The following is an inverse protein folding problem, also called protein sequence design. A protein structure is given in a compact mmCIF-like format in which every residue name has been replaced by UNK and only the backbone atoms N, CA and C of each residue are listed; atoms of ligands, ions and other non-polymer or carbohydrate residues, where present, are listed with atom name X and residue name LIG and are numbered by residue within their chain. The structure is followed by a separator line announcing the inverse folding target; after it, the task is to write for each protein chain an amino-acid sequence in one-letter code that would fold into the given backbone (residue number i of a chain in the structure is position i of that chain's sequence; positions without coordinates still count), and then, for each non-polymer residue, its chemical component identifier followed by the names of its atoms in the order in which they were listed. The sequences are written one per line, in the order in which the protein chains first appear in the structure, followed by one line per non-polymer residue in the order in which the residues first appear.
data_IF_283327708896
#
_entry.id   IF_283327708896
#
_cell.length_a   1.000
_cell.length_b   1.000
_cell.length_c   1.000
_cell.angle_alpha   90.00
_cell.angle_beta   90.00
_cell.angle_gamma   90.00
#
_symmetry.space_group_name_H-M   'P 1'
#
loop_
_entity.id
_entity.type
_entity.pdbx_description
1 polymer ?
#
# COMPACT_ATOMS: atom_id res chain seq x y z
N UNK A 1 -12.73 17.06 -6.04
CA UNK A 1 -11.76 15.86 -6.86
C UNK A 1 -11.58 16.44 -7.60
N UNK A 2 -10.32 15.57 -7.67
CA UNK A 2 -8.73 16.06 -7.78
C UNK A 2 -9.33 15.57 -9.51
N UNK A 3 -9.00 17.25 -10.12
CA UNK A 3 -8.54 16.80 -11.51
C UNK A 3 -7.43 16.36 -12.04
N UNK A 4 -6.88 15.26 -11.77
CA UNK A 4 -5.73 14.75 -12.54
C UNK A 4 -5.84 15.04 -13.93
N UNK A 5 -4.93 16.37 -14.64
CA UNK A 5 -4.58 15.92 -15.88
C UNK A 5 -4.20 14.60 -16.55
N UNK A 6 -5.60 13.77 -16.84
CA UNK A 6 -4.69 12.66 -17.32
C UNK A 6 -3.85 12.77 -18.54
N UNK A 7 -3.86 13.87 -19.22
CA UNK A 7 -2.81 13.76 -20.23
C UNK A 7 -1.21 14.01 -19.94
N UNK A 8 -1.27 14.61 -18.64
CA UNK A 8 0.18 15.00 -18.29
C UNK A 8 0.92 13.93 -17.40
N UNK A 9 -0.28 13.26 -16.67
CA UNK A 9 0.14 12.09 -16.04
C UNK A 9 0.86 10.82 -17.23
N UNK A 10 -0.44 10.92 -18.57
CA UNK A 10 0.35 9.94 -19.17
C UNK A 10 1.64 9.60 -19.51
N UNK A 11 1.54 11.19 -20.06
CA UNK A 11 2.99 11.50 -20.53
C UNK A 11 4.23 10.87 -19.24
N UNK A 12 4.03 11.50 -18.52
CA UNK A 12 5.10 11.26 -17.66
C UNK A 12 5.08 9.61 -17.46
N UNK A 13 4.18 8.65 -16.72
CA UNK A 13 4.02 7.77 -16.65
C UNK A 13 4.66 6.92 -18.21
N UNK A 14 4.56 7.27 -19.55
CA UNK A 14 5.28 6.79 -20.47
C UNK A 14 6.40 6.83 -20.28
N UNK A 15 6.81 8.11 -20.20
CA UNK A 15 8.77 8.23 -20.09
C UNK A 15 9.32 7.80 -18.58
N UNK A 16 8.94 7.61 -17.99
CA UNK A 16 8.82 6.48 -17.03
C UNK A 16 9.28 4.75 -17.41
N UNK A 17 8.58 4.39 -18.36
CA UNK A 17 8.39 2.96 -19.16
C UNK A 17 7.28 2.42 -18.30
N UNK A 18 6.70 3.01 -17.57
CA UNK A 18 5.30 2.17 -17.02
C UNK A 18 3.89 2.41 -17.82
N UNK A 19 3.51 0.92 -17.85
CA UNK A 19 2.63 0.91 -18.64
C UNK A 19 1.04 1.40 -18.04
N UNK A 20 -0.21 1.94 -18.11
CA UNK A 20 -0.72 2.62 -17.87
C UNK A 20 -1.66 1.09 -17.36
N UNK A 21 -1.91 0.12 -17.88
CA UNK A 21 -2.47 -1.23 -17.55
C UNK A 21 -1.82 -1.84 -16.59
N UNK A 22 -0.70 -1.64 -15.70
CA UNK A 22 -0.05 -1.86 -15.06
C UNK A 22 -0.42 -1.12 -14.16
N UNK A 23 -0.56 -0.05 -13.96
CA UNK A 23 -1.19 0.82 -12.63
C UNK A 23 -2.37 0.49 -12.30
N UNK A 24 -3.71 0.43 -13.57
CA UNK A 24 -4.81 -0.03 -13.46
C UNK A 24 -4.79 -1.25 -12.64
N UNK A 25 -4.28 -2.98 -13.94
CA UNK A 25 -4.28 -3.91 -12.38
C UNK A 25 -3.68 -4.10 -11.47
N UNK A 26 -2.60 -3.37 -11.18
CA UNK A 26 -2.30 -3.16 -9.43
C UNK A 26 -3.52 -2.81 -8.67
N UNK A 27 -4.25 -1.58 -9.15
CA UNK A 27 -5.27 -0.85 -8.60
C UNK A 27 -6.88 -1.90 -8.12
N UNK A 28 -7.25 -2.93 -9.10
CA UNK A 28 -7.92 -3.88 -9.39
C UNK A 28 -7.74 -4.96 -8.44
N UNK A 29 -6.58 -5.60 -8.10
CA UNK A 29 -5.71 -6.41 -7.54
C UNK A 29 -6.15 -5.62 -5.87
N UNK A 30 -5.49 -4.71 -5.52
CA UNK A 30 -5.42 -4.19 -4.38
C UNK A 30 -6.91 -3.70 -4.02
N UNK A 31 -8.19 -3.75 -4.91
CA UNK A 31 -9.41 -3.38 -4.55
C UNK A 31 -10.11 -4.79 -4.40
N UNK A 32 -9.95 -5.41 -4.60
CA UNK A 32 -10.26 -6.76 -4.28
C UNK A 32 -9.85 -7.73 -3.55
N UNK A 33 -8.14 -7.44 -3.34
CA UNK A 33 -7.44 -8.01 -1.73
C UNK A 33 -8.34 -7.08 -0.67
N UNK A 34 -8.58 -5.80 -0.57
CA UNK A 34 -9.24 -5.00 0.32
C UNK A 34 -10.68 -5.24 0.62
N UNK A 35 -11.47 -5.81 -0.02
CA UNK A 35 -12.84 -6.46 -0.46
C UNK A 35 -12.81 -7.48 0.32
N UNK A 36 -11.78 -8.23 0.08
CA UNK A 36 -11.88 -9.81 0.23
C UNK A 36 -11.35 -10.12 2.19
N UNK A 37 -10.36 -8.89 2.14
CA UNK A 37 -9.94 -8.94 3.46
C UNK A 37 -11.42 -8.68 4.56
N UNK A 38 -12.05 -7.70 3.99
CA UNK A 38 -13.38 -7.20 4.56
C UNK A 38 -14.51 -8.28 4.77
N UNK A 39 -14.46 -9.16 3.52
CA UNK A 39 -14.91 -10.33 3.58
C UNK A 39 -15.08 -11.55 4.60
N UNK A 40 -13.60 -11.67 4.40
CA UNK A 40 -12.96 -12.70 5.82
C UNK A 40 -12.60 -12.71 6.98
N UNK A 41 -12.47 -11.57 7.01
CA UNK A 41 -12.61 -10.49 8.98
C UNK A 41 -14.58 -10.87 8.94
N UNK A 42 -15.23 -10.83 8.65
CA UNK A 42 -16.71 -10.96 8.68
C UNK A 42 -17.25 -12.01 8.98
N UNK A 43 -16.35 -12.75 8.75
CA UNK A 43 -16.40 -14.29 8.74
C UNK A 43 -16.03 -15.23 9.88
N UNK A 44 -14.68 -14.50 10.45
CA UNK A 44 -14.02 -14.79 11.36
C UNK A 44 -13.27 -15.60 10.83
N UNK A 45 -12.68 -15.74 9.68
CA UNK A 45 -11.77 -16.50 8.96
C UNK A 45 -9.99 -16.29 9.29
N UNK A 46 -8.98 -16.88 9.43
CA UNK A 46 -7.72 -16.64 9.29
C UNK A 46 -7.12 -15.83 8.53
N UNK A 47 -7.59 -16.75 6.99
CA UNK A 47 -6.98 -15.64 5.75
C UNK A 47 -7.50 -14.26 5.82
N UNK A 48 -8.70 -13.76 6.25
CA UNK A 48 -9.00 -12.64 5.96
C UNK A 48 -8.29 -11.69 6.80
N UNK A 49 -7.51 -12.00 8.05
CA UNK A 49 -6.60 -11.30 8.98
C UNK A 49 -5.47 -11.06 8.56
N UNK A 50 -5.02 -12.38 7.48
CA UNK A 50 -3.63 -11.87 6.79
C UNK A 50 -3.77 -11.11 5.54
N UNK A 51 -5.01 -11.33 5.30
CA UNK A 51 -4.63 -9.96 4.14
C UNK A 51 -4.93 -8.64 4.86
N UNK A 52 -5.95 -8.66 5.66
CA UNK A 52 -5.99 -7.25 6.16
C UNK A 52 -4.48 -6.33 6.84
N UNK A 53 -4.20 -7.66 7.41
CA UNK A 53 -2.54 -6.91 8.07
C UNK A 53 -1.99 -6.76 6.60
N UNK A 54 -1.73 -7.35 5.79
CA UNK A 54 -0.89 -7.05 4.58
C UNK A 54 -1.48 -5.92 3.81
N UNK A 55 -2.49 -5.82 3.85
CA UNK A 55 -3.05 -4.61 3.19
C UNK A 55 -3.00 -3.03 3.86
N UNK A 56 -2.87 -3.39 5.32
CA UNK A 56 -2.65 -1.83 6.48
C UNK A 56 -0.74 -1.56 6.06
N UNK A 57 0.10 -2.95 6.05
CA UNK A 57 1.59 -2.83 5.81
C UNK A 57 1.71 -2.17 4.76
N UNK A 58 1.14 -2.32 3.47
CA UNK A 58 1.39 -2.06 2.10
C UNK A 58 0.97 -0.44 2.23
N UNK A 59 -0.13 -0.42 2.72
CA UNK A 59 -0.81 1.13 2.70
C UNK A 59 0.14 1.94 3.45
N UNK A 60 0.21 1.80 4.52
CA UNK A 60 1.74 2.64 5.34
C UNK A 60 2.63 2.17 4.49
N UNK A 61 3.29 1.68 3.59
CA UNK A 61 4.52 1.51 3.25
C UNK A 61 4.16 2.79 1.92
N UNK A 62 3.22 2.45 1.49
CA UNK A 62 2.59 3.01 0.28
C UNK A 62 2.60 4.63 0.08
N UNK A 63 1.99 4.96 1.64
CA UNK A 63 1.83 6.49 2.20
C UNK A 63 3.24 7.03 2.56
N UNK A 64 4.05 6.07 2.99
CA UNK A 64 5.22 6.83 3.47
C UNK A 64 6.13 7.08 1.88
N UNK A 65 6.37 5.83 1.12
CA UNK A 65 6.92 6.11 -0.49
C UNK A 65 6.30 7.70 -1.44
N UNK A 66 5.20 7.77 -0.73
CA UNK A 66 4.57 9.09 -1.18
C UNK A 66 4.77 9.77 -1.08
N UNK A 67 5.16 10.57 0.50
CA UNK A 67 5.95 11.40 1.45
C UNK A 67 7.27 11.37 0.57
N UNK A 68 7.86 11.12 0.86
CA UNK A 68 9.30 10.83 0.51
C UNK A 68 9.56 11.37 -1.09
N UNK A 69 8.74 10.14 -1.72
CA UNK A 69 9.10 10.92 -3.43
C UNK A 69 8.50 12.22 -3.60
N UNK A 70 7.06 12.88 -3.09
CA UNK A 70 6.70 14.09 -3.15
C UNK A 70 7.81 14.96 -3.19
N UNK A 71 9.00 14.96 -2.04
CA UNK A 71 9.48 15.72 -1.61
C UNK A 71 10.61 15.95 -2.45
N UNK A 72 11.44 15.19 -2.60
CA UNK A 72 12.38 15.01 -3.92
C UNK A 72 11.48 15.67 -5.57
N UNK A 73 10.25 14.93 -5.78
CA UNK A 73 9.85 15.37 -6.81
C UNK A 73 9.51 17.08 -6.51
N UNK A 74 9.14 17.42 -5.70
CA UNK A 74 8.51 18.94 -5.67
C UNK A 74 9.91 20.16 -5.91
N UNK A 75 11.25 19.83 -5.45
CA UNK A 75 12.13 20.04 -5.74
C UNK A 75 12.33 20.35 -7.30
N UNK A 76 12.08 19.36 -8.06
CA UNK A 76 12.65 19.02 -9.36
C UNK A 76 10.97 19.72 -9.94
N UNK A 77 10.11 19.90 -10.20
CA UNK A 77 8.99 19.97 -10.98
C UNK A 77 8.22 20.82 -10.23
N UNK A 78 8.37 21.17 -9.42
CA UNK A 78 7.70 22.57 -8.70
C UNK A 78 6.60 22.19 -7.71
N UNK A 79 5.94 22.78 -6.53
CA UNK A 79 4.80 22.50 -5.87
C UNK A 79 3.65 22.09 -6.02
N UNK A 80 3.21 21.53 -5.58
CA UNK A 80 2.21 20.53 -5.63
C UNK A 80 0.92 21.93 -5.98
N UNK A 81 -0.30 22.51 -7.13
CA UNK A 81 -0.99 22.98 -6.66
C UNK A 81 -1.84 23.42 -5.65
N UNK A 82 -2.08 22.36 -4.72
CA UNK A 82 -2.89 22.47 -3.39
C UNK A 82 -2.18 22.80 -1.88
N UNK A 83 -0.64 23.21 -2.45
CA UNK A 83 0.33 23.27 -1.52
C UNK A 83 1.03 22.25 -0.52
N UNK A 84 2.17 21.92 -0.80
CA UNK A 84 3.17 20.45 0.13
C UNK A 84 2.74 20.50 1.14
N UNK A 85 1.92 21.32 2.22
CA UNK A 85 1.62 21.20 3.05
C UNK A 85 0.41 19.92 3.56
N UNK A 86 -0.81 20.49 2.68
CA UNK A 86 -2.33 19.98 2.46
C UNK A 86 -1.45 18.46 2.46
N UNK A 87 -1.18 18.25 1.19
CA UNK A 87 -0.81 16.65 0.88
C UNK A 87 0.16 16.11 2.06
N UNK A 88 0.70 16.47 2.30
CA UNK A 88 1.28 15.82 3.68
C UNK A 88 0.85 15.92 4.99
N UNK A 89 -0.54 16.55 5.21
CA UNK A 89 -1.54 16.16 6.09
C UNK A 89 -1.80 14.88 5.92
N UNK A 90 -2.52 15.14 4.72
CA UNK A 90 -3.73 14.19 4.15
C UNK A 90 -2.87 13.01 3.64
N UNK A 91 -1.80 12.54 3.72
CA UNK A 91 -1.06 11.32 3.54
C UNK A 91 -0.38 10.43 4.83
N UNK A 92 -0.36 11.56 5.93
CA UNK A 92 0.43 11.28 7.31
C UNK A 92 -0.69 11.25 8.18
N UNK A 93 -1.99 11.71 8.11
CA UNK A 93 -3.48 10.92 8.41
C UNK A 93 -3.57 9.46 8.42
N UNK A 94 -3.34 9.39 6.87
CA UNK A 94 -3.75 7.96 6.38
C UNK A 94 -2.87 6.96 7.12
N UNK A 95 -1.90 7.61 7.16
CA UNK A 95 0.08 6.71 8.26
C UNK A 95 -0.99 6.44 9.34
N UNK A 96 -1.25 7.49 10.32
CA UNK A 96 -1.92 7.12 11.68
C UNK A 96 -3.23 6.18 11.24
N UNK A 97 -3.79 6.60 10.68
CA UNK A 97 -5.24 5.53 10.84
C UNK A 97 -4.39 4.42 10.53
N UNK A 98 -3.70 4.29 9.73
CA UNK A 98 -3.95 2.83 9.14
C UNK A 98 -3.05 1.87 10.03
N UNK A 99 -1.91 2.41 11.03
CA UNK A 99 -1.05 2.11 12.06
C UNK A 99 -1.97 1.77 13.02
N UNK A 100 -2.82 2.68 13.73
CA UNK A 100 -4.05 2.54 14.90
C UNK A 100 -4.55 1.28 14.47
N UNK A 101 -5.24 0.64 13.03
CA UNK A 101 -5.84 -0.21 12.37
C UNK A 101 -5.23 -1.58 12.69
N UNK A 102 -3.54 -1.31 12.34
CA UNK A 102 -3.00 -2.36 12.17
C UNK A 102 -2.97 -2.72 14.05
N UNK A 103 -2.44 -1.91 14.71
CA UNK A 103 -2.23 -1.92 16.27
C UNK A 103 -3.16 -2.47 16.68
N UNK A 104 -4.34 -2.16 16.17
CA UNK A 104 -5.63 -2.85 16.71
C UNK A 104 -5.85 -4.46 16.20
N UNK A 105 -5.49 -4.62 15.25
CA UNK A 105 -5.57 -6.19 14.31
C UNK A 105 -4.43 -7.28 15.24
N UNK A 106 -3.26 -6.59 15.96
CA UNK A 106 -2.65 -7.41 16.69
C UNK A 106 -2.89 -7.21 18.09
N UNK A 107 -4.19 -6.57 18.75
CA UNK A 107 -4.51 -6.80 19.91
C UNK A 107 -4.89 -8.18 20.52
N UNK A 108 -4.81 -9.05 21.74
CA UNK A 108 -4.88 -10.12 22.31
C UNK A 108 -6.20 -10.76 22.08
N UNK A 109 -7.96 -10.11 21.82
CA UNK A 109 -9.00 -9.82 21.57
C UNK A 109 -9.34 -11.08 20.36
N UNK A 110 -8.78 -9.71 19.47
CA UNK A 110 -8.82 -9.99 18.33
C UNK A 110 -8.12 -10.78 17.75
N UNK A 111 -7.01 -11.36 17.90
CA UNK A 111 -5.78 -12.57 17.41
C UNK A 111 -6.76 -14.24 18.20
N UNK A 112 -6.92 -13.69 19.14
CA UNK A 112 -8.11 -14.83 19.72
C UNK A 112 -9.37 -15.10 18.81
N UNK A 113 -10.25 -13.86 18.40
CA UNK A 113 -10.81 -13.98 17.26
C UNK A 113 -10.84 -14.93 16.11
N UNK A 114 -9.52 -14.54 15.21
CA UNK A 114 -8.89 -14.91 14.39
C UNK A 114 -8.69 -16.62 14.80
N UNK A 115 -8.41 -16.69 15.73
CA UNK A 115 -7.66 -18.07 16.13
C UNK A 115 -6.08 -17.91 15.86
N UNK A 116 -5.68 -17.00 16.29
CA UNK A 116 -3.75 -16.44 15.82
C UNK A 116 -3.18 -16.86 17.45
N UNK A 117 -3.85 -17.09 18.33
CA UNK A 117 -3.17 -17.40 19.53
C UNK A 117 -1.92 -17.82 19.36
N UNK A 118 -1.48 -19.22 18.47
CA UNK A 118 0.10 -19.93 18.39
C UNK A 118 0.94 -19.21 17.71
N UNK A 119 0.26 -17.57 16.85
CA UNK A 119 1.51 -16.88 16.47
C UNK A 119 1.86 -15.95 16.71
N UNK A 120 3.39 -16.07 17.27
CA UNK A 120 3.74 -14.95 18.00
C UNK A 120 3.60 -13.30 17.06
N UNK A 121 3.58 -12.38 17.02
CA UNK A 121 3.75 -11.03 16.89
C UNK A 121 4.74 -10.69 15.61
N UNK A 122 5.93 -11.13 16.52
CA UNK A 122 7.29 -11.42 15.37
C UNK A 122 6.92 -12.08 14.20
N UNK A 123 6.40 -13.03 14.00
CA UNK A 123 6.29 -13.65 13.30
C UNK A 123 5.63 -13.24 12.11
N UNK A 124 4.17 -13.15 12.50
CA UNK A 124 3.41 -11.98 11.35
C UNK A 124 3.89 -10.97 10.80
N UNK A 125 4.54 -10.09 11.53
CA UNK A 125 5.38 -9.25 11.19
C UNK A 125 6.60 -9.26 10.17
N UNK A 126 7.03 -10.75 10.59
CA UNK A 126 8.46 -11.41 9.84
C UNK A 126 7.65 -11.58 8.16
N UNK A 127 6.40 -12.29 8.39
CA UNK A 127 5.94 -13.17 7.35
C UNK A 127 5.38 -12.03 6.29
N UNK A 128 4.72 -10.77 6.86
CA UNK A 128 4.17 -9.62 6.43
C UNK A 128 5.35 -9.07 5.39
N UNK A 129 6.58 -8.62 6.00
CA UNK A 129 7.58 -8.08 5.50
C UNK A 129 8.32 -8.58 4.53
N UNK A 130 8.17 -10.06 4.45
CA UNK A 130 8.67 -10.77 3.73
C UNK A 130 8.10 -11.18 2.32
N UNK A 131 6.76 -11.11 2.66
CA UNK A 131 6.27 -11.38 1.38
C UNK A 131 5.57 -9.61 0.44
N UNK A 132 6.08 -8.66 1.24
CA UNK A 132 6.11 -7.04 1.18
C UNK A 132 7.46 -7.37 0.26
N UNK A 133 8.98 -7.76 0.32
CA UNK A 133 10.00 -7.66 -0.28
C UNK A 133 9.90 -8.67 -1.40
N UNK A 134 9.53 -9.94 -1.02
CA UNK A 134 9.64 -10.48 -2.20
C UNK A 134 8.37 -10.05 -3.39
N UNK A 135 7.56 -9.39 -3.12
CA UNK A 135 7.13 -8.86 -4.68
C UNK A 135 7.59 -7.95 -4.84
N UNK A 136 8.15 -6.99 -3.89
CA UNK A 136 9.48 -5.62 -4.40
C UNK A 136 10.55 -6.20 -5.20
N UNK A 137 10.72 -7.58 -5.17
CA UNK A 137 11.82 -7.85 -5.64
C UNK A 137 11.27 -8.43 -7.43
N UNK A 138 10.68 -9.07 -7.24
CA UNK A 138 9.79 -9.67 -8.25
C UNK A 138 9.28 -8.88 -9.68
N UNK A 139 8.21 -7.56 -8.80
CA UNK A 139 7.96 -6.41 -10.09
C UNK A 139 9.43 -5.84 -10.32
N UNK A 140 10.48 -5.50 -9.28
CA UNK A 140 11.88 -4.97 -9.58
C UNK A 140 12.56 -5.86 -11.13
N UNK A 141 12.49 -7.49 -10.42
CA UNK A 141 13.02 -8.54 -11.55
C UNK A 141 12.57 -8.17 -13.24
N UNK A 142 10.88 -8.53 -13.24
CA UNK A 142 9.90 -8.42 -13.97
C UNK A 142 10.40 -6.96 -14.78
N UNK A 143 10.69 -5.58 -14.36
CA UNK A 143 10.67 -4.53 -14.58
C UNK A 143 12.26 -4.57 -15.66
N UNK A 144 13.32 -5.24 -15.20
CA UNK A 144 14.50 -5.43 -15.87
C UNK A 144 14.41 -6.09 -17.24
N UNK A 145 13.84 -7.44 -16.86
CA UNK A 145 13.63 -8.34 -18.41
C UNK A 145 12.83 -7.60 -19.40
N UNK A 146 11.92 -6.66 -18.77
CA UNK A 146 11.31 -5.83 -19.86
C UNK A 146 11.92 -4.79 -20.20
N UNK A 147 13.11 -4.18 -19.79
CA UNK A 147 13.80 -3.12 -20.16
C UNK A 147 15.26 -3.59 -21.52
N UNK A 148 15.22 -4.80 -21.80
CA UNK A 148 16.09 -5.68 -22.84
C UNK A 148 15.31 -6.12 -23.83
#
# INVERSE_FOLDING_TARGET
MLVFNSAAAEHSLRQAGIPISLLLAGMIILGLLYFLSGLGMLAGKKWGWWLAVFYYVYSVARHANALFLLEDMAEQLGAPEGGLVRFQIKYGVRIVFALLVLVYLFREPVRIYFRLEQTSKLRAIGTVVGVCLALWSAISGALILMAD
#
